data_IF_371428605352
#
_entry.id   IF_371428605352
#
_cell.length_a   1.000
_cell.length_b   1.000
_cell.length_c   1.000
_cell.angle_alpha   90.00
_cell.angle_beta   90.00
_cell.angle_gamma   90.00
#
_symmetry.space_group_name_H-M   'P 1'
#
loop_
_entity.id
_entity.type
_entity.pdbx_description
1 polymer ?
#
# COMPACT_ATOMS: atom_id res chain seq x y z
N UNK A 1 3.96 -2.11 -13.72
CA UNK A 1 3.95 -2.29 -12.16
C UNK A 1 4.28 -2.96 -11.37
N UNK A 2 4.76 -3.34 -10.32
CA UNK A 2 5.71 -4.40 -9.58
C UNK A 2 4.88 -4.85 -8.70
N UNK A 3 3.23 -4.58 -8.52
CA UNK A 3 2.64 -4.98 -7.49
C UNK A 3 1.29 -5.61 -8.55
N UNK A 4 1.07 -6.84 -8.05
CA UNK A 4 -0.06 -7.38 -8.69
C UNK A 4 -1.58 -6.39 -8.27
N UNK A 5 -2.74 -6.34 -8.82
CA UNK A 5 -3.99 -6.31 -8.84
C UNK A 5 -4.25 -6.08 -6.76
N UNK A 6 -4.35 -7.58 -6.52
CA UNK A 6 -4.60 -8.09 -4.91
C UNK A 6 -3.37 -7.97 -4.34
N UNK A 7 -2.08 -7.62 -5.08
CA UNK A 7 -0.38 -7.63 -4.34
C UNK A 7 -0.97 -6.43 -2.62
N UNK A 8 -0.38 -7.39 -1.63
CA UNK A 8 -0.24 -6.96 -0.37
C UNK A 8 1.46 -6.20 -0.19
N UNK A 9 1.48 -4.73 0.25
CA UNK A 9 3.02 -4.15 0.21
C UNK A 9 2.65 -4.17 1.70
N UNK A 10 3.59 -4.90 2.58
CA UNK A 10 4.29 -4.91 4.22
C UNK A 10 5.51 -4.17 4.31
N UNK A 11 4.93 -2.69 5.26
CA UNK A 11 6.22 -2.15 6.10
C UNK A 11 6.46 -2.10 7.12
N UNK A 12 7.59 -1.20 7.42
CA UNK A 12 8.07 -1.26 8.70
C UNK A 12 7.16 -0.22 9.65
N UNK A 13 7.01 0.24 10.66
CA UNK A 13 6.91 0.62 12.10
C UNK A 13 7.39 2.34 11.25
N UNK A 14 8.96 2.33 10.70
CA UNK A 14 9.45 3.45 10.82
C UNK A 14 9.79 3.72 9.24
N UNK A 15 9.00 3.20 8.57
CA UNK A 15 8.81 3.46 7.24
C UNK A 15 8.28 4.62 6.83
N UNK A 16 8.56 5.31 6.11
CA UNK A 16 7.71 6.89 5.73
C UNK A 16 6.60 6.76 4.33
N UNK A 17 5.67 6.59 4.58
CA UNK A 17 4.47 6.26 3.26
C UNK A 17 4.09 7.28 3.00
N UNK A 18 3.98 8.53 3.36
CA UNK A 18 3.58 9.79 2.99
C UNK A 18 3.48 9.66 1.33
N UNK A 19 4.19 9.16 0.90
CA UNK A 19 3.97 9.48 -0.88
C UNK A 19 3.52 8.29 -1.29
N UNK A 20 3.49 7.02 -0.97
CA UNK A 20 2.63 5.80 -1.64
C UNK A 20 1.21 6.06 -0.78
N UNK A 21 0.53 6.65 0.48
CA UNK A 21 -0.66 6.43 0.65
C UNK A 21 -1.81 7.12 -0.21
N UNK A 22 -1.05 7.55 -1.79
CA UNK A 22 -2.27 8.02 -2.67
C UNK A 22 -2.41 6.43 -3.37
N UNK A 23 -1.80 5.92 -3.90
CA UNK A 23 -1.79 5.10 -4.43
C UNK A 23 -2.14 3.52 -3.32
N UNK A 24 -1.48 3.26 -2.36
CA UNK A 24 -1.74 2.42 -1.69
C UNK A 24 -3.06 3.11 -0.39
N UNK A 25 -3.98 1.69 -0.19
CA UNK A 25 -4.66 2.01 1.22
C UNK A 25 -4.19 0.81 2.22
N UNK A 26 -4.21 1.62 3.56
CA UNK A 26 -4.15 0.64 4.71
C UNK A 26 -5.29 -0.02 5.28
N UNK A 27 -4.84 -1.70 5.11
CA UNK A 27 -5.49 -2.77 5.41
C UNK A 27 -5.32 -3.50 7.01
N UNK A 28 -3.91 -2.83 7.19
CA UNK A 28 -3.79 -3.69 8.84
C UNK A 28 -2.33 -3.12 9.36
N UNK A 29 -2.03 -3.46 9.92
CA UNK A 29 -0.91 -3.09 10.87
C UNK A 29 0.57 -2.90 9.91
N UNK A 30 0.73 -1.94 9.22
CA UNK A 30 1.42 -1.85 8.28
C UNK A 30 1.47 -2.82 7.11
N UNK A 31 0.13 -2.74 6.64
CA UNK A 31 -0.23 -3.95 5.57
C UNK A 31 -0.87 -3.03 4.88
N UNK A 32 -0.38 -2.87 3.24
CA UNK A 32 -0.91 -1.84 2.20
C UNK A 32 -1.62 -2.65 1.26
N UNK A 33 -2.54 -1.94 0.70
CA UNK A 33 -3.11 -2.40 -1.02
C UNK A 33 -3.15 -1.42 -2.05
N UNK A 34 -3.43 -2.09 -2.86
CA UNK A 34 -3.77 -1.08 -3.25
C UNK A 34 -4.90 -0.01 -3.51
N UNK A 35 -5.07 1.31 -3.79
CA UNK A 35 -6.21 1.68 -4.13
C UNK A 35 -6.93 1.51 -5.23
N UNK A 36 -8.25 1.25 -4.90
CA UNK A 36 -9.26 0.35 -6.24
C UNK A 36 -9.64 1.68 -6.85
N UNK A 37 -9.43 2.84 -6.39
CA UNK A 37 -9.76 4.11 -7.37
C UNK A 37 -8.57 4.55 -8.58
N UNK A 38 -7.18 3.41 -8.72
CA UNK A 38 -6.80 3.21 -9.57
C UNK A 38 -6.23 1.87 -10.51
N UNK A 39 -7.56 1.33 -10.11
CA UNK A 39 -7.39 -0.19 -10.94
C UNK A 39 -8.35 -0.18 -12.03
#
# INVERSE_FOLDING_TARGET
PLLTPDGLLFAGHSENFSNLVREFSLRGQTVYALSKDKA
#
